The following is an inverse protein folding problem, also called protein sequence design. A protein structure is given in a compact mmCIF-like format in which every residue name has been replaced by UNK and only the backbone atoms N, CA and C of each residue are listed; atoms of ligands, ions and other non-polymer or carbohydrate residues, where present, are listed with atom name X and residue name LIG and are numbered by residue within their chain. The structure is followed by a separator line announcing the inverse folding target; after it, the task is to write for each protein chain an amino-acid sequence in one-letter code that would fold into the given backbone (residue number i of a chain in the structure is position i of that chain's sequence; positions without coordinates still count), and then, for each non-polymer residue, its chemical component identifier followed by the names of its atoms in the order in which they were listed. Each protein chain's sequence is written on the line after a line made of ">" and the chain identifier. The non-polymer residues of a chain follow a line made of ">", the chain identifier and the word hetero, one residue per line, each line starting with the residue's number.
data_IF_626115793632
#
_entry.id   IF_626115793632
#
_cell.length_a   1.000
_cell.length_b   1.000
_cell.length_c   1.000
_cell.angle_alpha   90.00
_cell.angle_beta   90.00
_cell.angle_gamma   90.00
#
_symmetry.space_group_name_H-M   'P 1'
#
loop_
_entity.id
_entity.type
_entity.pdbx_description
1 polymer ?
#
# COMPACT_ATOMS: atom_id res chain seq x y z
N UNK A 1 -18.16 1.45 0.11
CA UNK A 1 -16.86 0.45 0.81
C UNK A 1 -15.51 1.24 0.89
N UNK A 2 -15.06 1.11 2.13
CA UNK A 2 -13.85 1.99 2.26
C UNK A 2 -12.84 1.77 1.43
N UNK A 3 -11.78 2.29 0.90
CA UNK A 3 -10.73 2.09 0.46
C UNK A 3 -9.37 2.71 0.87
N UNK A 4 -8.20 2.46 1.06
CA UNK A 4 -7.22 3.23 1.64
C UNK A 4 -6.27 3.33 0.41
N UNK A 5 -5.59 4.60 0.98
CA UNK A 5 -4.71 4.58 -0.14
C UNK A 5 -3.04 4.82 1.20
N UNK A 6 -2.18 4.17 0.44
CA UNK A 6 -0.88 3.70 1.39
C UNK A 6 0.32 4.16 0.57
N UNK A 7 1.35 4.91 1.13
CA UNK A 7 2.29 5.35 0.64
C UNK A 7 3.45 4.33 1.33
N UNK A 8 4.52 3.99 1.12
CA UNK A 8 5.34 2.96 1.65
C UNK A 8 7.07 3.30 1.28
N UNK A 9 7.42 3.18 1.97
CA UNK A 9 8.73 3.27 1.81
C UNK A 9 10.00 2.56 2.56
N UNK A 10 10.98 2.07 1.70
CA UNK A 10 11.97 0.87 2.12
C UNK A 10 13.02 1.49 2.81
N UNK A 11 13.40 0.75 3.52
CA UNK A 11 14.45 1.42 4.96
C UNK A 11 15.84 1.07 4.02
N UNK A 12 16.56 2.36 4.22
CA UNK A 12 17.58 2.69 3.56
C UNK A 12 18.40 1.91 4.19
N UNK A 13 18.55 1.94 5.71
CA UNK A 13 19.65 1.56 6.48
C UNK A 13 19.23 -0.25 6.45
N UNK A 14 18.35 -0.70 5.74
CA UNK A 14 18.07 -2.19 5.73
C UNK A 14 17.97 -3.03 4.17
N UNK A 15 18.42 -2.03 3.55
CA UNK A 15 18.38 -2.36 1.62
C UNK A 15 19.85 -3.05 1.25
N UNK A 16 19.96 -3.94 1.22
CA UNK A 16 21.09 -4.17 0.31
C UNK A 16 22.17 -3.34 -0.04
N UNK A 17 23.17 -3.13 -0.25
CA UNK A 17 23.93 -1.94 -0.66
C UNK A 17 24.54 -2.63 -2.65
N UNK A 18 24.72 -3.88 -1.99
CA UNK A 18 24.94 -5.13 -3.54
C UNK A 18 23.87 -4.56 -4.46
N UNK A 19 23.93 -4.59 -5.79
CA UNK A 19 22.88 -4.30 -6.91
C UNK A 19 22.42 -5.45 -6.85
N UNK A 20 22.95 -6.47 -7.01
CA UNK A 20 22.40 -8.08 -7.29
C UNK A 20 21.69 -8.55 -5.66
N UNK A 21 22.12 -8.00 -4.89
CA UNK A 21 21.11 -8.70 -3.29
C UNK A 21 20.24 -7.53 -3.65
N UNK A 22 20.24 -6.40 -3.90
CA UNK A 22 19.02 -5.63 -3.70
C UNK A 22 18.48 -5.82 -5.03
N UNK A 23 18.57 -6.24 -6.07
CA UNK A 23 17.51 -6.79 -6.83
C UNK A 23 16.93 -7.59 -6.66
N UNK A 24 17.40 -8.76 -5.90
CA UNK A 24 16.86 -10.00 -5.28
C UNK A 24 15.52 -9.35 -4.35
N UNK A 25 16.25 -8.30 -3.63
CA UNK A 25 15.05 -8.16 -2.56
C UNK A 25 13.93 -7.44 -3.03
N UNK A 26 14.28 -6.89 -4.04
CA UNK A 26 12.92 -5.97 -4.96
C UNK A 26 11.91 -7.04 -5.79
N UNK A 27 12.61 -8.03 -6.58
CA UNK A 27 11.69 -8.97 -6.75
C UNK A 27 10.97 -9.62 -5.92
N UNK A 28 11.27 -10.28 -4.67
CA UNK A 28 11.09 -11.02 -4.41
C UNK A 28 9.58 -9.91 -3.69
N UNK A 29 9.89 -8.63 -2.96
CA UNK A 29 8.51 -7.81 -2.73
C UNK A 29 7.64 -7.28 -4.02
N UNK A 30 8.60 -7.33 -5.01
CA UNK A 30 7.61 -7.15 -6.03
C UNK A 30 6.51 -8.46 -6.54
N UNK A 31 6.89 -9.53 -6.58
CA UNK A 31 6.54 -10.91 -6.28
C UNK A 31 4.93 -11.00 -5.80
N UNK A 32 4.97 -10.85 -4.19
CA UNK A 32 4.09 -10.64 -3.35
C UNK A 32 2.97 -9.81 -3.49
N UNK A 33 3.81 -8.34 -4.13
CA UNK A 33 2.74 -7.86 -4.33
C UNK A 33 1.77 -8.15 -5.33
N UNK A 34 2.21 -8.26 -6.33
CA UNK A 34 1.36 -8.96 -7.42
C UNK A 34 0.76 -9.92 -7.35
N UNK A 35 1.06 -11.36 -5.86
CA UNK A 35 0.25 -11.50 -5.60
C UNK A 35 -1.39 -11.37 -5.10
N UNK A 36 -0.68 -10.00 -4.08
CA UNK A 36 -1.88 -9.58 -3.44
C UNK A 36 -2.94 -9.26 -4.79
N UNK A 37 -2.35 -8.42 -5.74
CA UNK A 37 -3.19 -7.71 -6.91
C UNK A 37 -4.13 -8.77 -7.61
N UNK A 38 -3.76 -10.04 -7.82
CA UNK A 38 -4.12 -11.13 -8.72
C UNK A 38 -5.29 -11.44 -7.67
N UNK A 39 -4.99 -11.63 -6.20
CA UNK A 39 -6.06 -11.92 -5.14
C UNK A 39 -6.98 -11.03 -4.97
N UNK A 40 -7.00 -9.57 -5.33
CA UNK A 40 -7.95 -8.62 -5.24
C UNK A 40 -7.83 -8.04 -3.88
N UNK A 41 -6.72 -7.92 -3.41
CA UNK A 41 -6.14 -7.08 -1.97
C UNK A 41 -5.49 -6.01 -2.30
N UNK A 42 -5.01 -5.60 -3.72
CA UNK A 42 -5.03 -4.08 -3.97
C UNK A 42 -4.98 -4.16 -5.32
N UNK A 43 -5.33 -3.15 -5.53
CA UNK A 43 -6.32 -2.41 -6.80
C UNK A 43 -5.18 -1.79 -7.71
N UNK A 44 -4.16 -1.38 -7.05
CA UNK A 44 -3.35 -0.36 -7.59
C UNK A 44 -2.08 -0.29 -7.21
N UNK A 45 -1.20 -0.15 -7.43
CA UNK A 45 0.38 -0.47 -7.00
C UNK A 45 1.22 0.30 -7.75
N UNK A 46 2.12 1.25 -7.60
CA UNK A 46 2.82 1.92 -8.38
C UNK A 46 4.57 2.24 -7.49
N UNK A 47 5.35 2.25 -7.68
CA UNK A 47 7.14 2.55 -6.92
C UNK A 47 7.42 4.00 -7.95
N UNK A 48 7.77 4.99 -7.52
CA UNK A 48 8.28 6.18 -7.35
C UNK A 48 9.49 6.02 -8.36
N UNK A 49 9.52 6.19 -9.14
CA UNK A 49 11.10 6.01 -10.27
C UNK A 49 12.18 6.87 -9.34
N UNK A 50 13.26 6.24 -9.08
CA UNK A 50 14.62 6.35 -8.21
C UNK A 50 14.58 6.69 -6.91
N UNK A 51 12.98 6.23 -6.55
CA UNK A 51 13.02 7.07 -4.99
C UNK A 51 12.66 5.69 -4.36
N UNK A 52 12.95 4.72 -3.99
CA UNK A 52 12.68 3.56 -2.92
C UNK A 52 11.20 3.89 -2.24
N UNK A 53 10.29 4.52 -2.90
CA UNK A 53 8.84 4.80 -2.16
C UNK A 53 7.78 4.61 -3.44
N UNK A 54 6.57 4.23 -2.79
CA UNK A 54 5.50 4.53 -3.85
C UNK A 54 4.55 4.45 -3.37
N UNK A 55 2.98 3.76 -3.78
CA UNK A 55 2.20 4.22 -3.20
C UNK A 55 1.44 2.75 -3.58
N UNK A 56 0.29 2.55 -2.90
CA UNK A 56 -0.77 1.46 -3.25
C UNK A 56 -1.93 1.24 -3.07
N UNK A 57 -3.36 1.15 -3.29
CA UNK A 57 -4.43 1.46 -3.18
C UNK A 57 -4.79 -0.17 -2.55
N UNK A 58 -5.24 -0.25 -1.45
CA UNK A 58 -6.07 -1.25 -1.05
C UNK A 58 -7.66 -1.37 -1.25
N UNK A 59 -8.11 -2.81 -1.41
CA UNK A 59 -9.19 -2.87 -1.57
C UNK A 59 -9.78 -2.85 -0.09
N UNK A 60 -11.10 -2.19 0.24
CA UNK A 60 -12.09 -1.70 1.05
C UNK A 60 -12.32 -2.80 2.25
N UNK A 61 -12.49 -3.69 1.84
CA UNK A 61 -13.37 -4.89 2.21
C UNK A 61 -12.42 -6.00 3.44
N UNK A 62 -11.25 -5.49 3.49
CA UNK A 62 -10.91 -6.28 4.86
C UNK A 62 -10.28 -5.11 5.76
N UNK A 63 -10.33 -6.30 7.54
CA UNK A 63 -10.25 -5.16 8.76
C UNK A 63 -8.95 -4.62 8.57
N UNK A 64 -9.00 -3.91 9.78
CA UNK A 64 -7.68 -3.01 9.47
C UNK A 64 -6.65 -4.21 10.36
N UNK A 65 -7.27 -5.53 11.13
CA UNK A 65 -6.12 -6.28 11.52
C UNK A 65 -5.78 -6.95 10.49
N UNK A 66 -6.93 -7.52 9.25
CA UNK A 66 -6.24 -8.47 8.07
C UNK A 66 -5.24 -7.46 7.53
N UNK A 67 -5.30 -5.85 7.08
CA UNK A 67 -4.57 -5.30 6.95
C UNK A 67 -3.36 -4.87 7.24
N UNK A 68 -3.64 -4.80 8.89
CA UNK A 68 -2.40 -4.92 9.21
C UNK A 68 -1.10 -5.94 9.53
N UNK A 69 -1.92 -7.15 9.43
CA UNK A 69 -1.26 -8.43 9.23
C UNK A 69 -0.34 -8.53 7.65
N UNK A 70 -0.87 -7.94 6.51
CA UNK A 70 -0.51 -8.03 5.25
C UNK A 70 0.27 -6.88 5.01
N UNK A 71 0.57 -6.12 5.83
CA UNK A 71 1.44 -4.91 5.83
C UNK A 71 2.48 -5.60 6.41
N UNK A 72 2.53 -5.97 7.58
CA UNK A 72 3.32 -6.39 8.71
C UNK A 72 4.54 -7.69 7.86
N UNK A 73 3.92 -8.32 6.63
CA UNK A 73 4.73 -9.37 6.09
C UNK A 73 6.07 -8.44 5.48
N UNK A 74 6.17 -7.24 5.49
CA UNK A 74 7.24 -6.35 4.48
C UNK A 74 8.01 -5.45 5.82
N UNK A 75 7.66 -5.72 7.28
CA UNK A 75 8.27 -4.90 8.11
C UNK A 75 9.63 -6.13 8.59
N UNK A 76 10.71 -5.22 9.36
CA UNK A 76 10.92 -3.98 9.34
C UNK A 76 11.37 -3.31 7.74
N UNK A 77 10.95 -3.78 6.65
CA UNK A 77 12.42 -3.32 5.97
C UNK A 77 11.52 -2.32 4.52
N UNK A 78 10.19 -2.27 5.00
CA UNK A 78 9.35 -1.49 4.47
C UNK A 78 8.28 -0.92 5.13
N UNK A 79 8.20 0.41 5.07
CA UNK A 79 7.39 1.13 6.23
C UNK A 79 6.01 1.91 5.79
N UNK A 80 5.05 2.09 6.36
CA UNK A 80 3.85 2.50 5.39
C UNK A 80 3.21 3.79 6.28
N UNK A 81 2.40 4.64 5.49
CA UNK A 81 1.32 5.92 5.84
C UNK A 81 -0.10 5.27 4.95
N UNK A 82 -0.81 5.06 6.25
CA UNK A 82 -2.67 4.67 5.80
C UNK A 82 -2.97 5.83 6.02
N UNK A 83 -4.03 5.90 4.97
CA UNK A 83 -4.95 7.00 4.67
C UNK A 83 -6.12 6.10 4.53
N UNK A 84 -7.51 6.34 4.89
CA UNK A 84 -8.50 5.74 4.36
C UNK A 84 -9.28 6.85 3.65
N UNK A 85 -10.14 6.65 2.65
CA UNK A 85 -10.16 7.80 1.56
C UNK A 85 -11.83 7.22 1.14
N UNK A 86 -12.44 8.39 1.04
CA UNK A 86 -14.02 9.05 0.95
C UNK A 86 -14.13 8.41 -0.95
N UNK A 87 -14.93 7.88 -1.00
CA UNK A 87 -15.60 7.88 -2.57
C UNK A 87 -16.23 9.52 -2.75
N UNK A 88 -16.41 10.13 -4.36
CA UNK A 88 -16.89 11.00 -4.48
C UNK A 88 -18.57 11.04 -4.01
N UNK A 89 -18.92 9.95 -4.26
CA UNK A 89 -20.54 10.00 -3.90
C UNK A 89 -20.79 9.76 -2.25
N UNK A 90 -19.80 9.42 -1.12
CA UNK A 90 -19.60 9.44 -0.38
C UNK A 90 -19.12 11.43 0.54
N UNK A 91 -18.80 11.65 -0.57
CA UNK A 91 -18.04 13.37 -0.46
C UNK A 91 -19.85 13.75 -0.82
N UNK A 92 -20.18 13.71 -1.55
CA UNK A 92 -21.41 14.11 -1.92
C UNK A 92 -22.35 13.97 -0.73
N UNK A 93 -22.71 12.60 0.06
CA UNK A 93 -23.39 11.81 1.20
C UNK A 93 -23.17 13.11 2.38
N UNK A 94 -21.89 13.21 2.99
CA UNK A 94 -21.43 14.27 3.81
C UNK A 94 -21.84 15.49 3.24
N UNK A 95 -21.80 15.89 1.48
CA UNK A 95 -21.92 17.25 1.85
C UNK A 95 -23.66 17.42 2.17
N UNK A 96 -24.65 17.28 1.58
CA UNK A 96 -25.84 16.76 1.83
C UNK A 96 -26.33 17.12 3.50
N UNK A 97 -25.52 15.82 4.07
CA UNK A 97 -25.93 16.19 5.73
C UNK A 97 -25.48 17.30 6.42
N UNK A 98 -24.86 17.87 5.94
CA UNK A 98 -24.02 19.33 6.05
C UNK A 98 -24.70 20.15 6.08
N UNK A 99 -25.56 19.74 5.17
CA UNK A 99 -26.91 21.16 4.63
C UNK A 99 -28.19 20.93 5.36
N UNK A 100 -28.48 20.10 6.10
CA UNK A 100 -29.50 19.88 6.84
C UNK A 100 -30.10 20.73 8.04
#
# INVERSE_FOLDING_TARGET
>A
MARYFITWEVDPNRAPVDPKERGAAWLMMAEMVKKDIQEGKTTDWGAFVGEGRGYSIGAGEQSLVDLSKDLQRYFPYVTFNVHQVMSVDEVIELSKSMME
#
